data_IF_603321277130
#
_entry.id   IF_603321277130
#
_cell.length_a   1.000
_cell.length_b   1.000
_cell.length_c   1.000
_cell.angle_alpha   90.00
_cell.angle_beta   90.00
_cell.angle_gamma   90.00
#
_symmetry.space_group_name_H-M   'P 1'
#
loop_
_entity.id
_entity.type
_entity.pdbx_description
1 polymer ?
#
# COMPACT_ATOMS: atom_id res chain seq x y z
N UNK A 1 -5.63 -8.22 3.44
CA UNK A 1 -5.59 -7.98 2.31
C UNK A 1 -6.31 -6.62 2.43
N UNK A 2 -5.95 -5.51 2.21
CA UNK A 2 -6.17 -3.95 2.46
C UNK A 2 -6.39 -3.30 1.18
N UNK A 3 -8.07 -2.89 0.66
CA UNK A 3 -7.68 -1.95 -0.78
C UNK A 3 -7.54 -0.44 -0.39
N UNK A 4 -6.69 -0.19 -1.19
CA UNK A 4 -5.38 0.72 -1.42
C UNK A 4 -7.01 1.81 -1.85
N UNK A 5 -6.93 2.97 -1.31
CA UNK A 5 -7.58 4.31 -0.96
C UNK A 5 -7.67 5.18 -2.51
N UNK A 6 -8.73 5.18 -3.18
CA UNK A 6 -8.26 6.06 -4.77
C UNK A 6 -7.19 7.59 -4.18
N UNK A 7 -6.20 7.87 -5.11
CA UNK A 7 -5.73 9.03 -4.90
C UNK A 7 -4.23 8.78 -3.52
N UNK A 8 -4.24 7.58 -3.03
CA UNK A 8 -3.02 7.72 -2.16
C UNK A 8 -1.54 7.77 -2.47
N UNK A 9 -1.09 8.06 -1.84
CA UNK A 9 0.09 8.19 -2.42
C UNK A 9 1.31 7.22 -2.26
N UNK A 10 1.77 6.38 -2.95
CA UNK A 10 3.18 5.64 -2.60
C UNK A 10 4.27 5.78 -3.23
N UNK A 11 5.38 4.99 -3.14
CA UNK A 11 6.66 5.21 -3.97
C UNK A 11 6.91 4.49 -4.13
N UNK A 12 6.98 3.37 -5.44
CA UNK A 12 7.56 2.21 -5.89
C UNK A 12 8.82 1.85 -5.44
N UNK A 13 9.12 0.53 -4.84
CA UNK A 13 10.96 0.63 -4.34
C UNK A 13 11.03 -0.17 -4.78
N UNK A 14 10.52 -1.48 -5.76
CA UNK A 14 10.56 -2.56 -6.44
C UNK A 14 9.73 -2.97 -7.35
N UNK A 15 9.22 -3.62 -8.29
CA UNK A 15 8.52 -4.81 -8.85
C UNK A 15 9.03 -6.00 -8.69
N UNK A 16 8.10 -6.99 -8.12
CA UNK A 16 8.29 -8.15 -7.73
C UNK A 16 7.73 -9.06 -8.98
N UNK A 17 6.73 -8.71 -9.66
CA UNK A 17 6.19 -9.33 -10.93
C UNK A 17 5.20 -8.37 -11.40
N UNK A 18 4.06 -9.06 -12.27
CA UNK A 18 3.56 -8.52 -13.07
C UNK A 18 2.03 -8.41 -12.01
N UNK A 19 1.92 -6.94 -11.55
CA UNK A 19 0.80 -6.01 -11.21
C UNK A 19 1.49 -6.26 -9.62
N UNK A 20 2.95 -6.60 -9.01
CA UNK A 20 3.07 -6.96 -7.68
C UNK A 20 4.41 -6.35 -7.23
N UNK A 21 4.13 -5.13 -6.75
CA UNK A 21 4.92 -4.27 -6.33
C UNK A 21 5.25 -4.12 -5.00
N UNK A 22 6.69 -3.98 -4.39
CA UNK A 22 6.79 -3.72 -3.21
C UNK A 22 6.88 -2.24 -3.30
N UNK A 23 6.12 -1.67 -2.45
CA UNK A 23 5.67 -0.04 -2.47
C UNK A 23 6.32 0.69 -0.73
N UNK A 24 6.63 1.41 -0.36
CA UNK A 24 6.50 2.24 0.44
C UNK A 24 5.68 3.27 0.67
N UNK A 25 4.97 3.43 1.84
CA UNK A 25 3.57 4.20 2.26
C UNK A 25 4.04 5.45 3.05
N UNK A 26 3.89 6.58 3.66
CA UNK A 26 3.81 7.36 4.33
C UNK A 26 2.81 7.14 5.46
N UNK A 27 3.46 7.12 6.60
CA UNK A 27 1.83 6.49 7.65
C UNK A 27 1.68 8.25 8.14
N UNK A 28 0.44 8.10 8.34
CA UNK A 28 -0.19 9.35 8.79
C UNK A 28 0.08 9.53 10.29
N UNK A 29 -0.31 11.41 10.32
CA UNK A 29 -0.27 11.43 11.99
C UNK A 29 -1.29 10.55 12.89
N UNK A 30 -2.77 10.57 12.39
CA UNK A 30 -3.53 10.02 13.13
C UNK A 30 -2.92 8.50 13.18
N UNK A 31 -2.58 7.65 12.36
CA UNK A 31 -2.17 6.41 12.63
C UNK A 31 -0.80 6.47 13.45
N UNK A 32 0.31 7.09 13.70
CA UNK A 32 0.77 7.42 14.36
C UNK A 32 0.68 7.66 15.92
N UNK A 33 -0.68 8.28 15.89
CA UNK A 33 -1.49 8.66 17.58
C UNK A 33 -1.81 7.39 17.49
N UNK A 34 -2.19 6.79 17.27
CA UNK A 34 -2.71 5.32 17.20
C UNK A 34 -1.75 4.35 17.53
N UNK A 35 -0.79 3.97 17.08
CA UNK A 35 -0.01 3.34 17.20
C UNK A 35 2.06 3.75 17.85
N UNK A 36 2.19 4.16 18.94
CA UNK A 36 3.39 4.89 19.10
C UNK A 36 4.69 4.46 18.63
N UNK A 37 4.86 3.49 18.29
CA UNK A 37 5.90 2.51 17.75
C UNK A 37 5.60 2.47 15.67
N UNK A 38 4.63 3.04 15.42
CA UNK A 38 4.68 3.29 13.71
C UNK A 38 5.73 4.45 13.28
N UNK A 39 6.83 3.84 12.28
CA UNK A 39 7.36 5.10 11.80
C UNK A 39 6.54 5.99 10.98
N UNK A 40 7.64 6.90 10.57
CA UNK A 40 6.47 7.58 9.61
C UNK A 40 6.33 7.61 8.21
N UNK A 41 7.12 6.47 7.81
CA UNK A 41 7.02 5.34 6.61
C UNK A 41 6.70 3.44 6.89
N UNK A 42 6.02 2.69 5.89
CA UNK A 42 5.85 1.79 5.92
C UNK A 42 5.82 1.00 4.39
N UNK A 43 6.46 -0.04 4.77
CA UNK A 43 6.49 -0.72 3.35
C UNK A 43 5.55 -1.98 3.43
N UNK A 44 4.75 -2.12 1.98
CA UNK A 44 3.94 -3.10 1.94
C UNK A 44 3.99 -3.42 0.69
N UNK A 45 3.48 -5.08 0.30
CA UNK A 45 3.20 -5.12 -0.75
C UNK A 45 1.76 -4.50 -1.98
N UNK A 46 1.43 -4.05 -2.78
CA UNK A 46 0.67 -3.30 -4.20
C UNK A 46 0.67 -5.07 -5.27
N UNK A 47 -0.78 -5.11 -4.60
CA UNK A 47 -1.23 -6.08 -5.94
C UNK A 47 -2.37 -5.30 -6.55
N UNK A 48 -1.91 -5.46 -7.73
CA UNK A 48 -2.99 -4.82 -8.98
C UNK A 48 -4.10 -5.96 -9.61
N UNK A 49 -4.74 -6.12 -9.19
CA UNK A 49 -5.73 -7.60 -9.82
C UNK A 49 -7.40 -6.63 -10.13
N UNK A 50 -7.56 -7.67 -11.23
CA UNK A 50 -9.36 -7.19 -11.60
C UNK A 50 -9.90 -7.84 -11.22
N UNK A 51 -10.99 -7.61 -10.30
CA UNK A 51 -12.79 -7.61 -9.76
C UNK A 51 -13.24 -7.35 -10.45
N UNK A 52 -14.81 -8.30 -10.79
CA UNK A 52 -15.35 -8.05 -11.44
C UNK A 52 -15.46 -6.63 -12.33
N UNK A 53 -14.01 -6.94 -13.71
CA UNK A 53 -13.98 -6.12 -14.49
C UNK A 53 -13.40 -4.88 -13.67
N UNK A 54 -13.05 -4.19 -12.58
CA UNK A 54 -12.31 -3.19 -12.36
C UNK A 54 -11.15 -3.75 -11.90
N UNK A 55 -10.00 -2.44 -12.20
CA UNK A 55 -8.99 -2.68 -11.75
C UNK A 55 -9.03 -2.06 -10.19
N UNK A 56 -8.47 -3.25 -9.26
CA UNK A 56 -8.48 -2.65 -7.70
C UNK A 56 -6.92 -3.03 -7.28
N UNK A 57 -5.66 -2.23 -6.58
CA UNK A 57 -5.13 -2.28 -5.72
C UNK A 57 -5.20 -2.81 -4.72
N UNK A 58 -4.50 -3.63 -3.60
CA UNK A 58 -4.39 -4.07 -3.03
C UNK A 58 -3.00 -4.37 -1.70
N UNK A 59 -3.37 -3.95 -0.91
CA UNK A 59 -1.97 -3.90 -0.46
C UNK A 59 -1.99 -5.06 0.51
N UNK A 60 -0.96 -5.84 1.09
CA UNK A 60 -0.90 -6.98 1.75
C UNK A 60 0.40 -6.98 2.38
N UNK A 61 0.87 -7.17 3.75
CA UNK A 61 2.09 -7.35 4.47
C UNK A 61 2.85 -8.43 3.77
#
# INVERSE_FOLDING_TARGET
MIPLRKGAQYEELRKLGKGDHLVKLKTSPQARKKWPGLGNEVTARLLTVTRKGKVCHLLTS
#
